data_IF_824738741313
#
_entry.id   IF_824738741313
#
_cell.length_a   1.000
_cell.length_b   1.000
_cell.length_c   1.000
_cell.angle_alpha   90.00
_cell.angle_beta   90.00
_cell.angle_gamma   90.00
#
_symmetry.space_group_name_H-M   'P 1'
#
loop_
_entity.id
_entity.type
_entity.pdbx_description
1 polymer ?
#
# COMPACT_ATOMS: atom_id res chain seq x y z
N UNK A 1 3.18 12.40 -5.95
CA UNK A 1 3.45 11.93 -4.67
C UNK A 1 3.87 10.26 -4.50
N UNK A 2 3.01 9.26 -5.09
CA UNK A 2 3.18 8.48 -5.67
C UNK A 2 4.59 7.73 -5.92
N UNK A 3 5.06 8.06 -7.17
CA UNK A 3 6.11 7.78 -7.82
C UNK A 3 7.16 8.34 -7.24
N UNK A 4 7.31 9.56 -6.27
CA UNK A 4 8.31 10.15 -5.61
C UNK A 4 8.66 9.24 -4.63
N UNK A 5 7.78 8.99 -3.64
CA UNK A 5 8.22 8.05 -2.49
C UNK A 5 8.44 6.47 -3.35
N UNK A 6 7.96 5.91 -3.87
CA UNK A 6 8.44 4.41 -4.77
C UNK A 6 9.56 4.44 -5.28
N UNK A 7 10.15 5.55 -6.18
CA UNK A 7 11.50 5.43 -6.62
C UNK A 7 12.64 6.00 -4.97
N UNK A 8 11.75 6.60 -4.14
CA UNK A 8 12.86 7.00 -2.95
C UNK A 8 12.69 5.50 -2.67
N UNK A 9 12.10 4.72 -1.90
CA UNK A 9 12.61 3.63 -1.43
C UNK A 9 12.89 2.39 -2.74
N UNK A 10 12.99 2.42 -3.73
CA UNK A 10 13.86 1.90 -4.96
C UNK A 10 15.18 2.09 -4.60
N UNK A 11 15.40 3.33 -4.43
CA UNK A 11 16.68 3.95 -4.56
C UNK A 11 17.98 3.65 -3.04
N UNK A 12 17.07 4.00 -2.19
CA UNK A 12 17.33 3.34 -0.80
C UNK A 12 17.94 1.69 -0.27
N UNK A 13 17.18 1.01 -1.49
CA UNK A 13 16.79 -0.52 -1.29
C UNK A 13 18.28 -0.71 -2.45
N UNK A 14 17.87 -0.19 -3.86
CA UNK A 14 19.34 -0.03 -4.30
C UNK A 14 20.79 -0.11 -3.70
N UNK A 15 20.67 0.99 -2.93
CA UNK A 15 21.76 1.85 -2.05
C UNK A 15 22.06 1.04 -0.74
N UNK A 16 21.63 -0.46 -0.77
CA UNK A 16 21.86 -1.45 0.21
C UNK A 16 21.61 -0.80 1.72
N UNK A 17 20.54 -0.25 2.11
CA UNK A 17 20.19 0.50 3.37
C UNK A 17 18.91 -0.70 3.59
N UNK A 18 19.10 -1.13 4.70
CA UNK A 18 18.39 -1.94 5.22
C UNK A 18 17.23 -1.20 5.97
N UNK A 19 17.29 -0.30 6.79
CA UNK A 19 16.68 0.45 7.45
C UNK A 19 16.89 2.18 7.21
N UNK A 20 16.02 2.70 7.61
CA UNK A 20 15.67 4.07 7.54
C UNK A 20 15.23 4.75 8.63
N UNK A 21 16.13 4.55 9.82
CA UNK A 21 16.09 4.92 10.71
C UNK A 21 15.82 6.67 10.52
N UNK A 22 14.84 7.16 9.98
CA UNK A 22 14.77 8.76 10.11
C UNK A 22 13.76 8.77 9.08
N UNK A 23 12.87 9.97 9.18
CA UNK A 23 11.45 10.35 8.69
C UNK A 23 12.14 10.82 7.33
N UNK A 24 11.98 10.85 6.32
CA UNK A 24 12.26 11.97 4.84
C UNK A 24 11.04 12.56 5.01
N UNK A 25 11.24 14.49 5.44
CA UNK A 25 10.10 14.64 5.46
C UNK A 25 9.87 15.32 3.68
N UNK A 26 8.89 14.91 3.03
CA UNK A 26 8.04 15.35 2.14
C UNK A 26 7.58 16.55 1.99
N UNK A 27 7.75 17.69 1.63
CA UNK A 27 7.12 19.09 1.11
C UNK A 27 5.82 18.76 -0.40
N UNK A 28 4.94 18.18 -0.01
CA UNK A 28 3.86 18.24 -1.13
C UNK A 28 2.87 18.08 -0.92
N UNK A 29 2.27 19.36 -1.28
CA UNK A 29 0.60 19.55 -1.29
C UNK A 29 -0.55 17.45 -1.43
N UNK A 30 -0.34 17.36 -0.35
CA UNK A 30 -1.85 16.09 -0.61
C UNK A 30 -2.73 16.96 -0.98
N UNK A 31 -3.21 17.80 -0.89
CA UNK A 31 -4.34 18.43 -0.41
C UNK A 31 -4.09 19.87 -1.57
N UNK A 32 -5.75 20.12 -2.76
CA UNK A 32 -5.41 21.42 -3.30
C UNK A 32 -5.42 22.88 -2.38
N UNK A 33 -5.21 22.88 -0.70
CA UNK A 33 -5.49 24.00 0.03
C UNK A 33 -4.65 24.12 0.88
N UNK A 34 -3.60 23.39 0.90
CA UNK A 34 -2.46 22.94 1.89
C UNK A 34 -1.45 23.58 1.46
N UNK A 35 -0.98 24.31 1.61
CA UNK A 35 0.71 25.60 1.69
C UNK A 35 1.93 24.85 1.88
N UNK A 36 1.81 23.50 2.87
CA UNK A 36 2.64 23.26 3.68
C UNK A 36 2.64 21.89 4.00
N UNK A 37 2.04 20.30 3.24
CA UNK A 37 1.53 19.34 3.64
C UNK A 37 3.09 18.71 3.40
N UNK A 38 3.40 18.18 5.32
CA UNK A 38 4.65 17.05 5.24
C UNK A 38 3.58 15.93 5.13
N UNK A 39 4.48 14.28 4.75
CA UNK A 39 4.15 13.39 4.99
C UNK A 39 5.63 12.77 5.71
N UNK A 40 5.57 12.29 6.48
CA UNK A 40 6.66 11.17 7.10
C UNK A 40 6.51 9.76 6.35
N UNK A 41 7.58 9.52 5.68
CA UNK A 41 7.42 7.88 5.30
C UNK A 41 8.88 7.33 5.53
N UNK A 42 8.71 5.84 5.56
CA UNK A 42 9.74 5.12 6.64
C UNK A 42 9.49 4.11 5.44
N UNK A 43 11.07 3.48 5.64
CA UNK A 43 10.76 1.63 5.41
C UNK A 43 11.53 0.93 6.20
N UNK A 44 11.88 -0.40 6.48
CA UNK A 44 12.91 -1.11 7.06
C UNK A 44 12.25 -2.78 5.97
N UNK A 45 13.72 -3.14 6.41
CA UNK A 45 13.30 -4.80 5.71
C UNK A 45 13.58 -5.86 7.19
N UNK A 46 12.13 -6.95 6.63
CA UNK A 46 11.94 -7.65 7.82
C UNK A 46 12.18 -8.81 7.31
N UNK A 47 13.05 -9.88 7.67
CA UNK A 47 13.38 -11.36 7.09
C UNK A 47 12.73 -12.46 7.89
N UNK A 48 11.86 -13.17 7.24
CA UNK A 48 11.20 -14.16 7.48
C UNK A 48 11.68 -15.43 6.83
N UNK A 49 11.13 -16.53 7.36
CA UNK A 49 11.80 -17.87 6.91
C UNK A 49 11.28 -18.05 5.51
N UNK A 50 9.65 -18.03 4.62
CA UNK A 50 9.18 -18.26 3.71
C UNK A 50 8.50 -17.16 3.56
N UNK A 51 8.39 -16.38 2.19
CA UNK A 51 7.42 -15.30 1.63
C UNK A 51 6.82 -16.49 0.64
N UNK A 52 5.34 -16.96 1.36
CA UNK A 52 4.58 -17.76 -0.12
C UNK A 52 4.47 -17.85 -1.46
N UNK A 53 4.39 -17.85 -2.13
CA UNK A 53 4.55 -17.81 -3.73
C UNK A 53 5.30 -16.63 -3.99
N UNK A 54 6.09 -16.05 -2.96
CA UNK A 54 6.59 -14.67 -3.96
C UNK A 54 8.23 -14.55 -3.41
N UNK A 55 8.72 -13.68 -3.84
CA UNK A 55 10.59 -13.62 -3.52
C UNK A 55 10.11 -12.58 -2.81
N UNK A 56 9.40 -11.61 -2.72
CA UNK A 56 9.17 -10.45 -1.48
C UNK A 56 7.97 -10.26 -1.15
N UNK A 57 7.32 -9.25 -0.26
CA UNK A 57 6.47 -8.88 0.32
C UNK A 57 6.01 -7.32 0.61
N UNK A 58 5.11 -6.32 1.21
CA UNK A 58 5.07 -5.55 1.28
C UNK A 58 3.95 -5.26 2.52
N UNK A 59 4.55 -4.75 3.12
CA UNK A 59 3.38 -4.62 4.35
C UNK A 59 3.24 -3.18 4.38
N UNK A 60 2.27 -2.80 4.70
CA UNK A 60 2.52 -0.60 4.99
C UNK A 60 1.29 -0.70 6.03
N UNK A 61 1.50 0.59 6.54
CA UNK A 61 0.20 1.02 7.73
C UNK A 61 0.37 2.78 7.10
N UNK A 62 -0.67 3.13 6.86
CA UNK A 62 -0.99 4.87 7.23
C UNK A 62 -1.53 5.50 8.28
N UNK A 63 -1.05 6.06 9.01
CA UNK A 63 -1.38 6.96 10.45
C UNK A 63 -1.41 8.37 10.01
N UNK A 64 -1.59 8.86 11.77
CA UNK A 64 -0.53 10.44 11.72
C UNK A 64 -0.13 10.14 13.47
N UNK A 65 1.36 10.69 13.44
CA UNK A 65 2.10 10.76 14.31
C UNK A 65 1.45 12.12 15.47
N UNK A 66 2.07 11.81 16.39
CA UNK A 66 2.14 12.56 17.75
C UNK A 66 1.57 14.12 17.61
N UNK A 67 2.34 14.66 16.67
CA UNK A 67 2.22 16.05 15.78
C UNK A 67 1.09 16.04 14.52
N UNK A 68 0.13 14.89 14.80
CA UNK A 68 -0.31 14.95 13.63
C UNK A 68 -0.30 15.14 12.23
N UNK A 69 0.87 14.82 11.49
CA UNK A 69 1.77 14.89 10.74
C UNK A 69 1.27 13.69 10.24
N UNK A 70 0.53 13.54 8.94
CA UNK A 70 0.58 12.04 8.36
C UNK A 70 1.84 11.32 7.93
N UNK A 71 1.54 9.89 8.45
CA UNK A 71 2.87 9.11 8.25
C UNK A 71 2.43 7.52 7.62
N UNK A 72 3.35 7.30 6.62
CA UNK A 72 2.98 5.93 6.38
C UNK A 72 4.55 4.84 6.02
N UNK A 73 4.64 3.88 6.63
CA UNK A 73 5.81 2.81 6.98
C UNK A 73 5.31 1.93 6.42
N UNK A 74 6.43 1.72 5.55
CA UNK A 74 6.40 0.28 4.94
C UNK A 74 7.85 -0.40 5.02
N UNK A 75 6.91 -1.98 5.13
CA UNK A 75 7.88 -3.18 5.80
C UNK A 75 8.22 -4.29 4.50
N UNK A 76 9.69 -4.25 3.63
CA UNK A 76 9.62 -4.89 2.65
C UNK A 76 9.93 -6.30 3.49
N UNK A 77 9.14 -7.24 3.00
CA UNK A 77 9.49 -8.46 3.96
C UNK A 77 10.21 -9.64 3.03
N UNK A 78 11.45 -10.13 3.25
CA UNK A 78 12.12 -11.14 2.04
C UNK A 78 12.47 -12.60 2.94
N UNK A 79 12.84 -13.34 1.96
CA UNK A 79 12.91 -14.83 2.44
C UNK A 79 14.41 -14.66 3.59
N UNK A 80 14.75 -15.39 4.40
CA UNK A 80 16.09 -15.74 4.94
C UNK A 80 16.79 -15.79 4.26
N UNK A 81 18.06 -15.33 4.30
CA UNK A 81 19.60 -15.44 2.89
C UNK A 81 19.19 -15.21 1.94
N UNK A 82 18.20 -14.57 1.63
CA UNK A 82 18.05 -13.28 0.31
C UNK A 82 18.88 -11.56 0.53
N UNK A 83 19.71 -11.54 -0.28
CA UNK A 83 20.38 -10.00 -0.47
C UNK A 83 19.61 -9.09 -0.40
N UNK A 84 18.98 -7.92 0.23
CA UNK A 84 18.27 -6.81 -0.40
C UNK A 84 18.37 -6.32 -1.61
N UNK A 85 19.84 -6.06 -2.25
CA UNK A 85 20.65 -6.19 -3.45
C UNK A 85 20.13 -7.32 -4.59
N UNK A 86 20.06 -8.50 -3.97
CA UNK A 86 19.31 -9.81 -5.22
C UNK A 86 18.19 -9.42 -5.40
N UNK A 87 17.26 -8.91 -4.38
CA UNK A 87 16.14 -8.73 -4.36
C UNK A 87 15.11 -8.27 -5.55
N UNK A 88 14.75 -8.71 -6.19
CA UNK A 88 13.94 -8.54 -7.29
C UNK A 88 12.52 -7.71 -6.79
N UNK A 89 12.60 -6.17 -6.48
CA UNK A 89 11.29 -5.55 -5.78
C UNK A 89 10.46 -5.27 -7.18
N UNK A 90 9.66 -5.76 -7.21
CA UNK A 90 8.32 -5.42 -8.24
C UNK A 90 7.90 -3.48 -8.28
N UNK A 91 8.19 -2.71 -9.20
CA UNK A 91 8.49 -1.77 -8.62
C UNK A 91 6.57 -1.41 -9.08
N UNK A 92 5.82 -1.67 -10.51
CA UNK A 92 4.24 -1.70 -9.70
C UNK A 92 3.62 -2.19 -8.93
N UNK A 93 3.94 -3.28 -8.04
CA UNK A 93 3.09 -3.89 -6.83
C UNK A 93 3.87 -2.49 -5.63
N UNK A 94 5.18 -2.18 -5.63
CA UNK A 94 4.94 -1.55 -4.69
C UNK A 94 4.89 0.00 -4.88
N UNK A 95 4.88 0.30 -5.83
CA UNK A 95 4.00 1.60 -6.24
C UNK A 95 2.28 1.37 -6.31
N UNK A 96 1.43 0.04 -6.26
CA UNK A 96 0.33 -0.21 -5.78
C UNK A 96 -0.13 0.30 -4.30
N UNK A 97 1.05 -0.06 -3.11
CA UNK A 97 1.12 -0.55 -1.94
C UNK A 97 1.14 0.98 -1.61
N UNK A 98 1.77 1.68 -2.35
CA UNK A 98 1.91 3.16 -2.24
C UNK A 98 0.82 4.03 -2.23
N UNK A 99 0.11 3.90 -3.11
CA UNK A 99 -1.06 4.35 -3.48
C UNK A 99 -2.26 3.86 -2.35
N UNK A 100 -1.98 2.62 -2.47
CA UNK A 100 -3.08 2.31 -1.29
C UNK A 100 -3.05 3.31 -0.06
N UNK A 101 -2.00 3.18 0.66
CA UNK A 101 -1.81 4.07 2.18
C UNK A 101 -2.10 5.68 1.79
N UNK A 102 -1.63 5.77 0.93
CA UNK A 102 -1.99 7.40 0.88
C UNK A 102 -3.07 7.80 0.53
N UNK A 103 -4.28 6.49 -0.22
CA UNK A 103 -5.79 7.03 -0.12
C UNK A 103 -6.40 6.78 1.72
N UNK A 104 -5.91 6.27 2.34
CA UNK A 104 -5.98 5.97 3.76
C UNK A 104 -5.94 7.76 4.60
N UNK A 105 -4.41 7.83 4.17
CA UNK A 105 -3.70 9.42 4.30
C UNK A 105 -5.50 10.49 4.08
N UNK A 106 -5.90 10.36 2.49
CA UNK A 106 -6.58 11.23 1.93
C UNK A 106 -8.18 10.94 3.00
N UNK A 107 -8.52 10.04 3.06
CA UNK A 107 -9.48 8.64 3.66
C UNK A 107 -9.58 9.95 5.58
N UNK A 108 -8.38 9.59 5.69
CA UNK A 108 -8.58 10.18 7.80
C UNK A 108 -8.59 11.86 7.31
N UNK A 109 -7.76 12.47 6.34
CA UNK A 109 -8.24 14.17 6.31
C UNK A 109 -9.60 14.71 5.98
N UNK A 110 -10.27 13.56 5.74
CA UNK A 110 -11.96 13.83 4.95
C UNK A 110 -12.81 13.31 6.68
N UNK A 111 -11.70 12.89 7.53
CA UNK A 111 -12.89 12.28 8.58
C UNK A 111 -13.53 11.44 8.40
N UNK A 112 -13.16 10.14 7.32
CA UNK A 112 -13.18 8.93 6.92
C UNK A 112 -12.80 8.18 8.07
N UNK A 113 -13.32 7.66 9.28
CA UNK A 113 -12.44 7.06 10.11
C UNK A 113 -12.34 5.51 10.18
N UNK A 114 -11.47 5.02 10.36
CA UNK A 114 -10.85 3.31 10.11
C UNK A 114 -12.21 2.77 10.72
N UNK A 115 -12.51 2.27 10.72
CA UNK A 115 -13.31 1.21 10.96
C UNK A 115 -12.75 0.19 12.43
N UNK A 116 -12.78 0.95 13.37
CA UNK A 116 -12.56 -0.19 14.53
C UNK A 116 -13.17 -1.36 14.59
N UNK A 117 -13.38 -1.77 13.70
CA UNK A 117 -14.30 -3.50 13.84
C UNK A 117 -12.81 -4.07 13.90
N UNK A 118 -12.80 -4.93 15.37
CA UNK A 118 -11.74 -6.12 15.65
C UNK A 118 -11.40 -6.69 14.71
N UNK A 119 -10.49 -6.61 14.18
CA UNK A 119 -9.69 -8.14 12.89
C UNK A 119 -9.32 -8.65 14.21
N UNK A 120 -10.42 -9.80 14.14
CA UNK A 120 -10.24 -11.42 14.15
C UNK A 120 -9.68 -11.60 13.01
N UNK A 121 -8.80 -12.33 12.76
CA UNK A 121 -8.20 -13.41 12.05
C UNK A 121 -8.74 -13.52 10.62
N UNK A 122 -9.89 -13.11 10.76
CA UNK A 122 -10.79 -12.59 9.47
C UNK A 122 -10.09 -12.02 8.11
N UNK A 123 -9.61 -12.45 7.53
CA UNK A 123 -9.30 -12.05 6.01
C UNK A 123 -10.46 -11.20 4.95
N UNK A 124 -11.59 -12.11 5.11
CA UNK A 124 -12.99 -12.00 3.89
C UNK A 124 -13.12 -10.30 4.31
N UNK A 125 -13.23 -10.37 6.29
CA UNK A 125 -13.66 -9.12 6.46
C UNK A 125 -12.77 -7.99 6.65
N UNK A 126 -11.67 -8.33 6.18
CA UNK A 126 -10.55 -6.94 6.26
C UNK A 126 -10.61 -6.60 4.77
N UNK A 127 -10.86 -7.43 3.55
CA UNK A 127 -11.09 -6.82 2.47
C UNK A 127 -12.37 -6.74 2.24
N UNK A 128 -13.41 -6.68 2.88
CA UNK A 128 -14.82 -6.13 2.75
C UNK A 128 -14.58 -4.83 3.62
N UNK A 129 -14.17 -4.35 4.46
CA UNK A 129 -13.85 -3.21 4.86
C UNK A 129 -13.70 -1.84 3.97
N UNK A 130 -15.19 -1.19 4.39
CA UNK A 130 -15.56 0.29 3.70
C UNK A 130 -14.72 1.09 3.78
N UNK A 131 -13.62 1.24 4.39
CA UNK A 131 -11.91 1.97 4.22
C UNK A 131 -10.96 1.41 3.31
N UNK A 132 -10.97 -0.25 3.64
CA UNK A 132 -10.20 -0.81 2.70
C UNK A 132 -10.42 -1.04 0.96
N UNK A 133 -11.56 -0.70 0.99
CA UNK A 133 -12.09 -1.51 -0.57
C UNK A 133 -11.87 -0.61 -1.83
N UNK A 134 -12.17 1.10 -1.02
CA UNK A 134 -11.31 1.65 -2.00
C UNK A 134 -9.93 2.33 -2.11
N UNK A 135 -9.10 1.83 -0.88
CA UNK A 135 -7.65 1.72 -1.02
C UNK A 135 -7.61 0.98 -1.79
N UNK A 136 -7.25 -0.83 -1.34
CA UNK A 136 -7.65 -1.46 -2.36
C UNK A 136 -7.79 -1.22 -3.84
N UNK A 137 -8.86 -0.57 -4.01
CA UNK A 137 -9.37 -0.37 -5.64
C UNK A 137 -8.22 0.55 -6.37
N UNK A 138 -7.87 1.55 -5.89
CA UNK A 138 -6.65 2.61 -5.80
C UNK A 138 -5.19 2.07 -6.05
N UNK A 139 -4.95 1.12 -5.20
CA UNK A 139 -3.53 0.49 -5.32
C UNK A 139 -3.53 -0.60 -6.28
N UNK A 140 -4.59 -1.51 -6.37
CA UNK A 140 -4.60 -2.08 -7.99
C UNK A 140 -5.01 -1.19 -9.09
N UNK A 141 -5.37 -0.25 -9.26
CA UNK A 141 -5.46 0.40 -10.58
C UNK A 141 -4.31 1.03 -11.18
N UNK A 142 -3.48 1.87 -9.67
CA UNK A 142 -2.53 2.59 -9.91
C UNK A 142 -1.10 1.07 -10.54
N UNK A 143 -0.79 0.30 -9.78
CA UNK A 143 -0.13 -0.56 -10.17
C UNK A 143 -0.46 -1.67 -11.52
N UNK A 144 -1.89 -1.51 -11.98
CA UNK A 144 -1.67 -2.01 -13.28
C UNK A 144 -2.00 -1.06 -14.66
N UNK A 145 -2.00 -0.05 -13.94
CA UNK A 145 -1.79 1.34 -15.10
C UNK A 145 -0.27 1.30 -15.24
N UNK A 146 0.57 0.83 -14.34
CA UNK A 146 2.27 0.21 -14.70
C UNK A 146 2.32 -0.69 -15.48
N UNK A 147 1.88 -1.82 -15.01
CA UNK A 147 2.28 -3.23 -15.86
C UNK A 147 1.54 -3.10 -16.99
N UNK A 148 0.33 -2.61 -17.31
CA UNK A 148 -0.54 -2.90 -18.50
C UNK A 148 -1.43 -4.23 -18.24
N UNK A 149 -1.52 -4.87 -16.94
CA UNK A 149 -2.06 -5.93 -16.40
C UNK A 149 -3.68 -5.54 -16.11
N UNK A 150 -4.42 -6.91 -16.64
CA UNK A 150 -6.03 -6.70 -15.88
C UNK A 150 -5.94 -6.51 -14.92
N UNK A 151 -6.99 -5.79 -14.46
CA UNK A 151 -6.87 -5.08 -12.82
C UNK A 151 -7.82 -6.28 -11.96
N UNK A 152 -8.72 -6.89 -12.64
CA UNK A 152 -9.37 -8.25 -12.11
C UNK A 152 -8.65 -9.27 -11.78
N UNK A 153 -7.68 -9.48 -13.00
CA UNK A 153 -6.22 -10.11 -13.21
C UNK A 153 -5.74 -10.93 -12.10
N UNK A 154 -4.91 -9.19 -11.76
CA UNK A 154 -4.25 -8.82 -10.52
C UNK A 154 -4.64 -9.10 -9.45
N UNK A 155 -5.69 -8.48 -9.16
CA UNK A 155 -6.08 -9.21 -7.84
C UNK A 155 -6.88 -10.54 -7.77
N UNK A 156 -7.51 -11.47 -8.49
CA UNK A 156 -7.56 -12.74 -8.76
C UNK A 156 -5.98 -13.35 -8.07
N UNK A 157 -5.25 -12.92 -8.70
CA UNK A 157 -3.77 -13.46 -8.45
C UNK A 157 -3.14 -13.12 -7.03
N UNK A 158 -3.17 -11.96 -6.95
CA UNK A 158 -2.82 -11.65 -5.39
C UNK A 158 -3.82 -12.23 -4.22
N UNK A 159 -4.86 -12.46 -4.51
CA UNK A 159 -5.90 -13.19 -3.31
C UNK A 159 -5.88 -14.84 -3.50
N UNK A 160 -5.47 -15.35 -4.56
CA UNK A 160 -5.13 -16.84 -4.28
C UNK A 160 -3.52 -16.72 -3.53
N UNK A 161 -2.94 -15.91 -3.43
CA UNK A 161 -1.68 -16.06 -2.25
C UNK A 161 -2.62 -16.50 -0.88
N UNK A 162 -3.54 -15.91 -0.62
CA UNK A 162 -4.33 -15.75 0.29
C UNK A 162 -4.74 -17.18 0.93
N UNK A 163 -5.20 -16.96 2.18
CA UNK A 163 -6.09 -18.29 2.73
C UNK A 163 -7.73 -18.14 2.41
N UNK A 164 -8.41 -17.60 1.32
CA UNK A 164 -9.06 -17.38 1.01
C UNK A 164 -9.52 -18.55 0.01
N UNK A 165 -11.26 -18.77 0.03
CA UNK A 165 -11.95 -19.64 -0.78
C UNK A 165 -12.36 -18.62 -1.98
N UNK A 166 -12.89 -19.61 -3.00
CA UNK A 166 -13.46 -19.25 -4.58
C UNK A 166 -14.30 -18.57 -4.42
N UNK A 167 -15.43 -19.01 -3.18
CA UNK A 167 -17.01 -18.32 -3.16
C UNK A 167 -16.39 -16.81 -2.37
N UNK A 168 -15.85 -16.53 -1.99
CA UNK A 168 -14.89 -15.59 -0.85
C UNK A 168 -14.32 -14.99 -1.81
N UNK A 169 -13.22 -15.05 -2.49
CA UNK A 169 -12.74 -14.52 -3.56
C UNK A 169 -13.42 -13.61 -4.72
N UNK A 170 -14.53 -14.23 -5.09
CA UNK A 170 -15.77 -13.87 -5.97
C UNK A 170 -16.30 -12.21 -5.38
N UNK A 171 -16.47 -12.37 -4.09
CA UNK A 171 -17.28 -11.71 -3.28
C UNK A 171 -16.23 -10.50 -3.33
N UNK A 172 -14.90 -10.61 -2.58
CA UNK A 172 -14.16 -9.85 -2.63
C UNK A 172 -14.10 -8.76 -4.05
N UNK A 173 -13.31 -9.49 -5.10
CA UNK A 173 -13.17 -8.97 -6.47
C UNK A 173 -14.39 -7.72 -6.65
N UNK A 174 -15.51 -8.53 -6.74
CA UNK A 174 -17.17 -8.20 -6.74
C UNK A 174 -16.84 -6.55 -6.50
N UNK A 175 -16.47 -6.75 -4.97
CA UNK A 175 -16.41 -5.30 -3.93
C UNK A 175 -15.60 -4.74 -4.12
N UNK A 176 -14.39 -4.82 -4.87
CA UNK A 176 -12.97 -4.11 -4.79
C UNK A 176 -13.03 -3.46 -6.48
N UNK A 177 -14.20 -4.39 -7.38
CA UNK A 177 -14.27 -3.77 -8.63
C UNK A 177 -15.26 -2.23 -8.78
N UNK A 178 -16.21 -2.27 -7.48
CA UNK A 178 -17.20 -1.43 -7.85
C UNK A 178 -17.11 -0.84 -6.17
N UNK A 179 -15.87 -0.39 -6.09
CA UNK A 179 -16.34 0.79 -5.12
C UNK A 179 -17.22 2.12 -4.65
N UNK A 180 -17.71 1.83 -3.24
CA UNK A 180 -18.93 3.00 -3.66
C UNK A 180 -18.47 4.08 -3.05
N UNK A 181 -17.37 4.30 -2.72
CA UNK A 181 -16.59 6.03 -2.37
C UNK A 181 -15.89 5.92 -2.78
N UNK A 182 -15.37 6.94 -3.85
CA UNK A 182 -14.67 7.61 -4.76
C UNK A 182 -14.28 8.79 -3.74
N UNK A 183 -13.06 8.83 -3.83
CA UNK A 183 -12.08 10.28 -3.22
C UNK A 183 -11.58 10.92 -4.79
N UNK A 184 -11.31 11.80 -5.21
CA UNK A 184 -11.09 12.28 -6.34
C UNK A 184 -9.51 12.46 -6.40
N UNK A 185 -9.47 10.89 -7.26
CA UNK A 185 -8.55 10.13 -8.09
C UNK A 185 -7.05 11.04 -7.90
N UNK A 186 -7.74 12.05 -9.00
CA UNK A 186 -6.35 13.06 -9.81
C UNK A 186 -5.31 13.32 -9.20
N UNK A 187 -5.80 13.62 -7.34
CA UNK A 187 -4.64 14.19 -6.75
C UNK A 187 -3.60 13.14 -6.74
N UNK A 188 -3.96 12.08 -6.09
CA UNK A 188 -3.40 10.98 -5.84
C UNK A 188 -1.69 10.22 -6.36
N UNK A 189 -1.77 10.28 -8.25
CA UNK A 189 -1.58 9.15 -8.71
C UNK A 189 -0.30 10.24 -10.03
N UNK A 190 -0.38 11.31 -9.30
CA UNK A 190 0.03 12.47 -10.07
C UNK A 190 1.76 12.88 -9.71
#
# INVERSE_FOLDING_TARGET
LTHLITNEIIKQIEGGVSSVEGYASWQYPIFIDAEDDLINWGFDVQYVDDVPGRTFDVWASAGFNEDYIPEVTFTIVLPRGTSLQDAVIDYPELFGSVAHELHHIAQKNEGICEYEGETDNDQVRYYLNPTEIPAFHIGFRAQCALSGADMETEMRSYLSLQNINSEETELIVEALMNPSFEIAEENLLS
#
